data_IF_895048652181
#
_entry.id   IF_895048652181
#
_cell.length_a   1.000
_cell.length_b   1.000
_cell.length_c   1.000
_cell.angle_alpha   90.00
_cell.angle_beta   90.00
_cell.angle_gamma   90.00
#
_symmetry.space_group_name_H-M   'P 1'
#
loop_
_entity.id
_entity.type
_entity.pdbx_description
1 polymer ?
#
# COMPACT_ATOMS: atom_id res chain seq x y z
N UNK A 1 6.17 -9.25 -10.55
CA UNK A 1 6.48 -10.29 -11.76
C UNK A 1 7.81 -10.73 -11.80
N UNK A 2 8.64 -9.71 -11.20
CA UNK A 2 10.49 -10.24 -11.95
C UNK A 2 11.13 -11.41 -11.66
N UNK A 3 11.20 -11.52 -10.43
CA UNK A 3 11.58 -11.93 -9.36
C UNK A 3 10.80 -13.27 -8.89
N UNK A 4 9.43 -12.82 -8.71
CA UNK A 4 8.55 -14.06 -7.90
C UNK A 4 7.98 -14.55 -8.84
N UNK A 5 7.65 -13.97 -10.02
CA UNK A 5 6.40 -14.17 -10.58
C UNK A 5 6.21 -15.95 -11.82
N UNK A 6 7.35 -16.43 -11.62
CA UNK A 6 7.84 -17.80 -11.88
C UNK A 6 7.44 -19.10 -11.07
N UNK A 7 7.71 -18.45 -9.57
CA UNK A 7 7.22 -19.08 -8.41
C UNK A 7 5.96 -19.49 -8.39
N UNK A 8 5.60 -20.45 -7.41
CA UNK A 8 3.84 -21.16 -7.17
C UNK A 8 2.94 -19.64 -6.86
N UNK A 9 3.56 -18.50 -6.02
CA UNK A 9 3.42 -17.12 -5.56
C UNK A 9 2.94 -16.67 -6.71
N UNK A 10 3.23 -16.54 -7.68
CA UNK A 10 2.99 -15.53 -8.84
C UNK A 10 1.85 -15.76 -9.49
N UNK A 11 1.09 -16.17 -9.12
CA UNK A 11 -0.54 -15.98 -9.69
C UNK A 11 -1.17 -14.94 -9.02
N UNK A 12 -0.90 -15.33 -7.64
CA UNK A 12 -1.41 -14.22 -6.76
C UNK A 12 -0.36 -13.10 -6.39
N UNK A 13 0.48 -12.91 -6.33
CA UNK A 13 1.42 -11.56 -6.65
C UNK A 13 0.97 -11.25 -7.94
N UNK A 14 0.31 -11.58 -8.76
CA UNK A 14 -0.09 -10.69 -9.95
C UNK A 14 -1.23 -10.35 -9.93
N UNK A 15 -2.39 -10.88 -8.77
CA UNK A 15 -3.63 -10.89 -8.67
C UNK A 15 -3.59 -9.46 -7.60
N UNK A 16 -3.10 -9.16 -6.72
CA UNK A 16 -2.42 -8.33 -5.63
C UNK A 16 -2.14 -6.69 -7.02
N UNK A 17 -0.56 -7.08 -7.79
CA UNK A 17 -0.77 -6.53 -8.10
C UNK A 17 -1.41 -5.83 -9.51
N UNK A 18 -2.93 -6.42 -9.73
CA UNK A 18 -3.77 -5.88 -10.68
C UNK A 18 -4.88 -4.92 -10.08
N UNK A 19 -4.86 -5.18 -9.00
CA UNK A 19 -5.95 -4.16 -7.99
C UNK A 19 -4.82 -3.24 -7.45
N UNK A 20 -3.62 -3.07 -7.13
CA UNK A 20 -3.09 -2.04 -7.09
C UNK A 20 -2.84 -1.05 -8.47
N UNK A 21 -2.84 -1.31 -9.47
CA UNK A 21 -2.57 -0.59 -10.88
C UNK A 21 -4.64 -0.23 -10.77
N UNK A 22 -5.28 -0.96 -10.31
CA UNK A 22 -6.83 -0.28 -10.77
C UNK A 22 -7.11 0.89 -9.78
N UNK A 23 -6.11 1.00 -8.26
CA UNK A 23 -6.11 1.43 -7.33
C UNK A 23 -5.59 3.21 -7.73
N UNK A 24 -4.30 2.34 -8.18
CA UNK A 24 -3.57 3.93 -8.91
C UNK A 24 -4.89 4.61 -9.84
N UNK A 25 -5.15 3.38 -10.71
CA UNK A 25 -5.68 4.85 -12.08
C UNK A 25 -6.72 5.28 -11.44
N UNK A 26 -7.27 4.67 -10.55
CA UNK A 26 -8.78 5.31 -9.51
C UNK A 26 -8.14 6.73 -9.10
N UNK A 27 -7.14 6.74 -8.65
CA UNK A 27 -6.80 7.82 -7.65
C UNK A 27 -6.22 8.85 -8.51
N UNK A 28 -5.70 8.35 -10.00
CA UNK A 28 -5.07 9.51 -10.70
C UNK A 28 -6.34 10.26 -12.05
N UNK A 29 -7.61 9.15 -11.50
CA UNK A 29 -8.57 9.82 -11.84
C UNK A 29 -9.43 10.60 -11.24
N UNK A 30 -9.34 10.61 -10.04
CA UNK A 30 -10.11 11.38 -8.83
C UNK A 30 -9.02 12.51 -8.47
N UNK A 31 -7.60 12.79 -8.14
CA UNK A 31 -6.81 13.56 -8.80
C UNK A 31 -6.91 14.27 -9.85
N UNK A 32 -7.17 14.38 -11.32
CA UNK A 32 -7.92 15.12 -12.24
C UNK A 32 -8.91 15.92 -11.72
N UNK A 33 -10.15 15.25 -11.81
CA UNK A 33 -11.25 15.28 -11.21
C UNK A 33 -11.81 16.01 -10.77
N UNK A 34 -11.22 16.12 -8.84
CA UNK A 34 -11.32 16.98 -8.55
C UNK A 34 -10.20 18.02 -8.17
N UNK A 35 -9.29 18.12 -9.45
CA UNK A 35 -8.06 19.11 -9.46
C UNK A 35 -7.20 19.47 -8.16
N UNK A 36 -6.94 18.14 -7.66
CA UNK A 36 -6.11 18.20 -6.57
C UNK A 36 -4.28 17.82 -7.06
N UNK A 37 -3.31 18.96 -6.41
CA UNK A 37 -2.09 18.99 -7.26
C UNK A 37 -2.00 17.57 -6.04
N UNK A 38 -0.90 17.02 -6.35
CA UNK A 38 -0.27 15.84 -6.32
C UNK A 38 1.22 16.05 -5.32
N UNK A 39 1.72 15.40 -4.27
CA UNK A 39 3.12 15.88 -3.93
C UNK A 39 4.33 15.60 -4.73
N UNK A 40 5.09 16.88 -4.89
CA UNK A 40 6.57 16.74 -5.64
C UNK A 40 7.09 15.69 -5.21
N UNK A 41 6.93 15.01 -4.26
CA UNK A 41 8.17 13.52 -3.78
C UNK A 41 7.87 12.12 -4.97
N UNK A 42 6.20 12.23 -5.64
CA UNK A 42 5.88 11.38 -6.17
C UNK A 42 6.93 10.49 -6.61
N UNK A 43 7.70 11.15 -7.38
CA UNK A 43 9.09 10.99 -8.53
C UNK A 43 10.39 9.95 -7.55
N UNK A 44 9.81 10.63 -6.08
CA UNK A 44 11.35 9.67 -5.31
C UNK A 44 10.77 8.73 -4.74
N UNK A 45 9.11 8.76 -4.16
CA UNK A 45 8.32 7.44 -3.47
C UNK A 45 8.32 6.22 -4.94
N UNK A 46 8.12 6.81 -5.89
CA UNK A 46 8.08 5.37 -6.77
C UNK A 46 9.20 4.78 -6.98
N UNK A 47 10.60 5.22 -6.81
CA UNK A 47 11.83 4.79 -6.50
C UNK A 47 11.90 4.06 -5.61
N UNK A 48 11.61 4.82 -4.20
CA UNK A 48 11.83 3.75 -2.74
C UNK A 48 10.75 2.75 -3.12
N UNK A 49 9.58 2.41 -3.15
CA UNK A 49 8.87 1.70 -3.83
C UNK A 49 9.31 0.39 -4.18
N UNK A 50 9.47 1.16 -5.46
CA UNK A 50 10.29 -0.16 -6.16
C UNK A 50 11.46 -0.68 -5.48
N UNK A 51 12.42 -0.16 -5.12
CA UNK A 51 13.48 -0.60 -3.87
C UNK A 51 13.59 -1.36 -2.87
N UNK A 52 11.99 -1.18 -2.19
CA UNK A 52 11.67 -2.14 -0.97
C UNK A 52 11.23 -2.64 -1.58
N UNK A 53 9.93 -2.75 -2.45
CA UNK A 53 9.36 -4.25 -3.44
C UNK A 53 10.54 -5.31 -4.04
N UNK A 54 11.06 -4.61 -4.31
CA UNK A 54 12.49 -5.93 -4.87
C UNK A 54 13.31 -6.42 -4.58
N UNK A 55 13.82 -5.26 -3.40
CA UNK A 55 14.58 -5.71 -2.08
C UNK A 55 14.15 -6.76 -0.97
N UNK A 56 13.06 -6.91 -1.37
CA UNK A 56 12.36 -7.63 0.05
C UNK A 56 11.77 -9.14 -1.03
N UNK A 57 11.72 -8.89 -2.19
CA UNK A 57 11.07 -10.05 -3.21
C UNK A 57 12.90 -10.82 -3.23
N UNK A 58 14.24 -10.15 -3.25
CA UNK A 58 15.44 -10.72 -3.53
C UNK A 58 15.72 -11.85 -1.90
N UNK A 59 15.62 -11.58 -0.75
CA UNK A 59 15.48 -12.00 0.15
C UNK A 59 14.29 -12.93 0.09
N UNK A 60 13.29 -13.08 -0.31
CA UNK A 60 12.67 -14.62 -0.13
C UNK A 60 11.02 -14.16 -0.71
N UNK A 61 10.12 -14.99 -1.05
CA UNK A 61 8.84 -15.21 -0.39
C UNK A 61 7.98 -14.48 0.53
N UNK A 62 8.80 -14.92 1.91
CA UNK A 62 8.41 -14.82 3.17
C UNK A 62 8.64 -12.74 3.34
N UNK A 63 9.53 -12.68 2.92
CA UNK A 63 9.88 -11.27 3.03
C UNK A 63 9.81 -10.26 2.11
N UNK A 64 9.02 -10.59 1.31
CA UNK A 64 8.34 -9.80 0.32
C UNK A 64 6.74 -9.99 0.64
N UNK A 65 6.35 -11.38 1.82
CA UNK A 65 5.09 -11.29 1.96
C UNK A 65 5.10 -10.60 3.64
N UNK A 66 6.53 -10.48 4.59
CA UNK A 66 6.51 -9.54 5.76
C UNK A 66 6.64 -8.21 5.17
N UNK A 67 7.19 -7.71 4.32
CA UNK A 67 7.21 -6.37 3.30
C UNK A 67 5.95 -6.34 2.78
N UNK A 68 4.90 -6.65 2.51
CA UNK A 68 3.27 -6.26 1.87
C UNK A 68 2.43 -6.09 3.44
N UNK A 69 2.78 -7.64 4.23
CA UNK A 69 1.72 -7.21 5.60
C UNK A 69 2.06 -5.71 6.08
N UNK A 70 3.62 -5.39 6.26
CA UNK A 70 3.89 -4.61 6.98
C UNK A 70 3.23 -2.81 6.27
N UNK A 71 3.66 -2.97 4.96
CA UNK A 71 2.78 -1.53 3.98
C UNK A 71 1.68 -1.72 4.16
N UNK A 72 0.93 -2.54 4.13
CA UNK A 72 -0.16 -2.74 4.48
C UNK A 72 -1.39 -2.21 5.70
N UNK A 73 -0.29 -2.87 6.68
CA UNK A 73 -0.54 -2.42 8.20
C UNK A 73 -1.00 -0.42 8.18
N UNK A 74 0.06 -0.05 7.77
CA UNK A 74 0.32 1.40 7.27
C UNK A 74 -0.89 2.09 6.90
N UNK A 75 -1.15 1.11 5.53
CA UNK A 75 -1.94 1.88 4.23
C UNK A 75 -3.39 1.86 4.74
N UNK A 76 -4.10 0.54 5.73
CA UNK A 76 -4.87 0.22 6.31
C UNK A 76 -5.29 1.29 6.96
N UNK A 77 -4.64 1.64 8.23
CA UNK A 77 -4.36 2.53 8.94
C UNK A 77 -4.75 4.31 8.68
N UNK A 78 -4.08 4.17 7.50
CA UNK A 78 -3.97 5.68 7.02
C UNK A 78 -5.60 5.67 6.40
N UNK A 79 -6.07 4.60 5.54
CA UNK A 79 -7.54 4.69 4.85
C UNK A 79 -8.38 4.71 5.99
N UNK A 80 -8.52 4.20 7.23
CA UNK A 80 -9.31 4.28 8.68
C UNK A 80 -9.34 5.95 8.56
N UNK A 81 -8.18 6.60 9.00
CA UNK A 81 -7.93 7.55 9.29
C UNK A 81 -8.84 8.65 8.55
N UNK A 82 -8.44 8.67 7.46
CA UNK A 82 -9.06 9.30 6.17
C UNK A 82 -10.67 9.16 5.74
N UNK A 83 -11.27 7.90 6.32
CA UNK A 83 -12.62 7.84 6.38
C UNK A 83 -13.25 8.27 7.49
N UNK A 84 -12.61 8.37 8.87
CA UNK A 84 -13.37 8.82 9.96
C UNK A 84 -13.28 10.49 9.44
N UNK A 85 -11.97 11.14 8.99
CA UNK A 85 -12.24 12.87 8.54
C UNK A 85 -13.54 13.01 7.51
N UNK A 86 -13.56 12.01 6.69
CA UNK A 86 -14.57 12.05 5.24
C UNK A 86 -16.07 12.08 5.98
N UNK A 87 -16.17 11.27 7.32
CA UNK A 87 -17.80 10.86 8.29
C UNK A 87 -17.89 11.99 8.96
N UNK A 88 -16.74 13.25 8.89
CA UNK A 88 -16.92 14.37 9.75
C UNK A 88 -17.63 15.15 9.33
N UNK A 89 -17.46 15.58 7.98
CA UNK A 89 -17.58 16.48 6.67
C UNK A 89 -19.02 16.55 6.29
N UNK A 90 -19.77 17.45 6.49
CA UNK A 90 -21.14 17.33 6.19
C UNK A 90 -21.79 17.57 5.16
N UNK A 91 -20.72 17.82 4.11
CA UNK A 91 -20.82 17.66 2.53
C UNK A 91 -20.45 16.57 2.17
N UNK A 92 -20.00 15.24 2.63
CA UNK A 92 -19.11 14.31 2.44
C UNK A 92 -19.36 13.87 0.51
N UNK A 93 -18.26 13.88 0.32
CA UNK A 93 -18.22 13.21 -1.25
C UNK A 93 -17.94 11.61 -1.08
N UNK A 94 -19.41 11.20 -1.19
CA UNK A 94 -19.96 9.60 -1.55
C UNK A 94 -18.73 9.04 -2.41
N UNK A 95 -18.42 9.23 -3.34
CA UNK A 95 -17.27 8.36 -4.44
C UNK A 95 -16.34 8.12 -3.72
N UNK A 96 -15.89 9.22 -3.03
CA UNK A 96 -14.46 9.09 -2.17
C UNK A 96 -14.58 8.26 -1.38
N UNK A 97 -15.75 8.35 -0.31
CA UNK A 97 -15.89 7.34 0.80
C UNK A 97 -16.14 6.15 0.04
N UNK A 98 -16.89 5.75 -0.67
CA UNK A 98 -16.88 4.11 -1.27
C UNK A 98 -15.56 3.85 -1.78
N UNK A 99 -14.87 4.39 -2.73
CA UNK A 99 -13.30 4.27 -3.33
C UNK A 99 -12.78 3.84 -2.12
N UNK A 100 -12.49 4.80 -1.10
CA UNK A 100 -11.39 4.72 0.06
C UNK A 100 -12.00 3.66 0.69
N UNK A 101 -13.38 3.43 1.18
CA UNK A 101 -13.89 1.70 2.05
C UNK A 101 -13.48 0.59 1.15
N UNK A 102 -13.63 0.91 -0.12
CA UNK A 102 -13.03 -0.51 -0.93
C UNK A 102 -11.79 -0.94 -1.10
N UNK A 103 -11.29 0.48 -0.93
CA UNK A 103 -9.55 0.15 -1.24
C UNK A 103 -9.21 -0.65 0.13
N UNK A 104 -9.60 0.05 1.42
CA UNK A 104 -9.00 -0.05 2.38
C UNK A 104 -9.28 -1.61 3.02
N UNK A 105 -10.86 -2.18 2.51
CA UNK A 105 -11.29 -3.69 2.51
C UNK A 105 -9.93 -4.60 1.94
N UNK A 106 -9.24 -3.92 0.31
CA UNK A 106 -8.99 -5.02 -0.67
C UNK A 106 -7.52 -4.57 0.54
N UNK A 107 -7.33 -3.78 0.44
CA UNK A 107 -5.61 -3.91 1.21
C UNK A 107 -5.79 -4.87 2.12
N UNK A 108 -6.76 -5.09 3.10
CA UNK A 108 -6.99 -6.03 4.43
C UNK A 108 -6.50 -6.88 3.91
N UNK A 109 -7.34 -7.29 2.72
CA UNK A 109 -7.14 -8.62 2.39
C UNK A 109 -5.97 -9.21 1.75
N UNK A 110 -4.91 -7.85 1.34
CA UNK A 110 -3.73 -8.30 0.62
C UNK A 110 -2.73 -8.37 2.28
N UNK A 111 -3.18 -8.01 2.97
CA UNK A 111 -2.34 -8.12 4.24
C UNK A 111 -2.42 -9.33 4.78
N UNK A 112 -3.86 -9.68 4.99
CA UNK A 112 -4.20 -11.35 5.80
C UNK A 112 -3.58 -11.94 4.94
N UNK A 113 -3.88 -11.89 3.50
CA UNK A 113 -3.03 -13.41 1.86
C UNK A 113 -1.31 -13.30 2.79
N UNK A 114 -0.61 -12.01 2.96
CA UNK A 114 0.41 -12.07 4.01
C UNK A 114 0.85 -12.60 4.70
N UNK A 115 0.10 -12.69 5.87
CA UNK A 115 0.05 -13.48 7.17
C UNK A 115 0.05 -14.99 7.25
N UNK A 116 -0.83 -15.05 5.70
CA UNK A 116 -1.28 -16.64 5.19
C UNK A 116 0.01 -17.68 4.57
N UNK A 117 0.06 -16.45 4.09
CA UNK A 117 1.28 -16.76 3.09
C UNK A 117 3.11 -17.01 3.90
N UNK A 118 3.01 -16.65 4.99
CA UNK A 118 4.08 -16.94 5.99
C UNK A 118 4.57 -15.90 6.40
N UNK A 119 4.52 -14.38 6.08
CA UNK A 119 5.29 -13.04 6.36
C UNK A 119 5.71 -13.53 7.93
N UNK A 120 5.28 -13.64 8.79
CA UNK A 120 5.65 -13.85 10.06
C UNK A 120 6.43 -14.82 10.21
N UNK A 121 7.09 -15.58 9.36
CA UNK A 121 8.49 -17.09 9.39
C UNK A 121 9.42 -15.82 8.99
N UNK A 122 9.63 -14.72 8.29
CA UNK A 122 10.22 -13.64 7.62
C UNK A 122 11.94 -13.74 8.89
N UNK A 123 12.82 -14.24 8.74
CA UNK A 123 14.01 -13.82 9.56
C UNK A 123 14.04 -12.54 9.76
N UNK A 124 14.28 -11.77 11.19
CA UNK A 124 13.78 -11.04 11.89
C UNK A 124 12.42 -10.03 11.31
N UNK A 125 11.68 -10.73 10.86
CA UNK A 125 10.26 -10.28 11.01
C UNK A 125 9.58 -8.97 11.39
N UNK A 126 9.86 -8.72 13.29
CA UNK A 126 9.36 -7.67 13.93
C UNK A 126 9.95 -6.26 13.12
N UNK A 127 11.73 -6.32 13.37
CA UNK A 127 12.65 -5.46 13.27
C UNK A 127 12.32 -5.13 11.58
N UNK A 128 12.26 -6.35 10.88
CA UNK A 128 12.37 -5.14 9.58
C UNK A 128 10.43 -4.58 9.28
N UNK A 129 9.51 -5.12 9.87
CA UNK A 129 8.05 -4.60 9.96
C UNK A 129 7.95 -3.29 10.56
N UNK A 130 8.52 -3.20 11.81
CA UNK A 130 8.75 -1.72 12.34
C UNK A 130 9.25 -0.66 11.00
N UNK A 131 10.14 -1.41 11.08
CA UNK A 131 11.75 -0.32 9.87
C UNK A 131 10.59 -0.04 8.63
N UNK A 132 9.44 -0.93 8.09
CA UNK A 132 9.05 -0.84 6.81
C UNK A 132 7.62 0.07 6.91
N UNK A 133 6.89 0.31 8.47
CA UNK A 133 6.13 0.37 8.98
C UNK A 133 6.55 1.92 9.19
N UNK A 134 7.45 2.25 10.23
CA UNK A 134 8.10 3.78 10.11
C UNK A 134 8.38 4.71 8.50
N UNK A 135 8.93 3.98 8.16
CA UNK A 135 9.23 4.50 6.66
C UNK A 135 8.20 4.58 5.83
N UNK A 136 7.05 4.03 5.66
CA UNK A 136 5.66 3.85 5.15
C UNK A 136 4.89 5.37 6.28
N UNK A 137 5.02 5.48 7.34
CA UNK A 137 4.54 6.54 7.73
C UNK A 137 4.96 7.73 7.57
N UNK A 138 6.16 7.67 7.39
CA UNK A 138 6.87 8.59 7.42
C UNK A 138 6.81 9.59 6.06
N UNK A 139 6.61 8.96 4.82
CA UNK A 139 6.41 9.32 3.57
C UNK A 139 5.11 10.04 3.61
N UNK A 140 4.21 9.16 4.46
CA UNK A 140 2.53 9.78 3.80
C UNK A 140 2.74 11.48 4.48
N UNK A 141 3.37 11.08 5.98
CA UNK A 141 3.64 12.55 6.60
C UNK A 141 4.00 13.53 6.16
N UNK A 142 5.00 12.90 5.29
CA UNK A 142 5.70 14.27 4.18
C UNK A 142 5.25 14.71 3.25
N UNK A 143 4.49 13.90 2.72
CA UNK A 143 2.89 13.80 1.12
C UNK A 143 1.85 14.55 1.94
N UNK A 144 1.91 14.56 3.03
CA UNK A 144 0.84 15.69 3.49
C UNK A 144 1.04 17.11 3.73
N UNK A 145 2.19 17.33 3.35
CA UNK A 145 2.91 18.40 4.13
C UNK A 145 3.34 19.56 2.89
N UNK A 146 3.71 18.18 1.69
CA UNK A 146 4.50 19.16 0.95
C UNK A 146 3.48 18.77 -0.93
N UNK A 147 3.07 20.32 -1.54
CA UNK A 147 1.94 19.21 -2.74
C UNK A 147 2.77 20.90 -3.72
#
# INVERSE_FOLDING_TARGET
MAILGNTEKGPLIQHMWDQEKAHRAKFEELIRKYRVRPTVMTPIWNVAGFMLGAGSALLGDKAAMACTVAVETVIVEHYNDQLRELMQDPNINKEILDTIKQFRDEEQEHHDIGIDHGAEQAPFYKAFSEFVKFGCKTAISISKSIV
#
